data_IF_260424437161
#
_entry.id   IF_260424437161
#
_cell.length_a   1.000
_cell.length_b   1.000
_cell.length_c   1.000
_cell.angle_alpha   90.00
_cell.angle_beta   90.00
_cell.angle_gamma   90.00
#
_symmetry.space_group_name_H-M   'P 1'
#
loop_
_entity.id
_entity.type
_entity.pdbx_description
1 polymer ?
#
# COMPACT_ATOMS: atom_id res chain seq x y z
N UNK A 1 0.83 3.08 1.18
CA UNK A 1 -0.33 4.52 2.02
C UNK A 1 -1.18 4.34 2.81
N UNK A 2 -2.22 3.22 3.27
CA UNK A 2 -2.74 3.01 3.82
C UNK A 2 -3.11 2.45 5.42
N UNK A 3 -1.51 1.53 5.56
CA UNK A 3 -0.77 1.60 6.73
C UNK A 3 -0.42 2.35 7.31
N UNK A 4 0.30 3.19 6.52
CA UNK A 4 0.85 4.83 8.12
C UNK A 4 -0.16 5.40 7.63
N UNK A 5 -1.29 5.58 7.03
CA UNK A 5 -2.72 6.25 7.70
C UNK A 5 -3.21 6.04 8.60
N UNK A 6 -3.25 4.87 8.68
CA UNK A 6 -3.96 3.89 10.09
C UNK A 6 -2.67 4.15 11.25
N UNK A 7 -1.68 4.55 10.90
CA UNK A 7 -0.67 4.23 11.84
C UNK A 7 -0.96 5.64 12.77
N UNK A 8 -0.68 6.70 11.77
CA UNK A 8 -1.54 8.29 12.13
C UNK A 8 -2.80 8.38 12.59
N UNK A 9 -3.45 7.57 12.17
CA UNK A 9 -5.25 8.02 12.49
C UNK A 9 -5.87 6.50 12.61
N UNK A 10 -5.53 5.87 13.81
CA UNK A 10 -6.02 4.63 14.46
C UNK A 10 -6.95 4.16 14.05
N UNK A 11 -8.28 5.15 14.17
CA UNK A 11 -9.36 4.85 14.11
C UNK A 11 -10.38 5.55 12.82
N UNK A 12 -9.46 5.84 11.79
CA UNK A 12 -9.67 5.82 10.96
C UNK A 12 -10.47 5.17 9.59
N UNK A 13 -9.97 4.07 9.99
CA UNK A 13 -10.34 2.61 8.72
C UNK A 13 -10.83 1.95 9.89
N UNK A 14 -11.30 1.08 9.55
CA UNK A 14 -12.39 -0.40 10.75
C UNK A 14 -11.11 -1.31 9.98
N UNK A 15 -10.90 -1.51 8.69
CA UNK A 15 -10.29 -2.79 7.86
C UNK A 15 -9.04 -2.56 6.73
N UNK A 16 -8.21 -3.33 6.71
CA UNK A 16 -7.54 -2.88 5.57
C UNK A 16 -7.18 -4.44 4.99
N UNK A 17 -7.31 -3.99 3.35
CA UNK A 17 -7.01 -5.62 2.72
C UNK A 17 -5.72 -4.93 1.74
N UNK A 18 -4.55 -5.46 2.05
CA UNK A 18 -3.24 -5.58 1.09
C UNK A 18 -2.62 -6.52 0.17
N UNK A 19 -3.01 -5.62 -1.00
CA UNK A 19 -2.72 -7.10 -2.06
C UNK A 19 -0.78 -6.67 -1.96
N UNK A 20 -0.11 -7.77 -2.08
CA UNK A 20 1.79 -7.83 -2.45
C UNK A 20 2.05 -6.63 -1.85
N UNK A 21 2.12 -6.14 -0.43
CA UNK A 21 2.49 -4.88 -0.09
C UNK A 21 3.96 -5.36 0.19
N UNK A 22 4.66 -4.09 -0.07
CA UNK A 22 5.96 -3.86 -0.23
C UNK A 22 6.35 -3.44 1.10
N UNK A 23 6.35 -4.01 1.90
CA UNK A 23 6.30 -3.61 3.62
C UNK A 23 7.88 -4.47 3.96
N UNK A 24 8.99 -3.95 4.04
CA UNK A 24 10.27 -5.10 4.19
C UNK A 24 11.34 -4.23 4.40
N UNK A 25 12.68 -4.89 5.52
CA UNK A 25 13.67 -4.22 5.82
C UNK A 25 14.55 -3.73 4.46
N UNK A 26 14.33 -4.06 3.49
CA UNK A 26 15.43 -3.63 1.88
C UNK A 26 14.45 -4.10 1.10
N UNK A 27 14.42 -3.21 -0.31
CA UNK A 27 13.83 -3.42 -1.52
C UNK A 27 14.92 -3.62 -2.79
N UNK A 28 16.19 -4.17 -2.46
CA UNK A 28 17.00 -4.54 -3.43
C UNK A 28 16.86 -4.47 -4.90
N UNK A 29 15.39 -4.66 -5.49
CA UNK A 29 14.63 -4.57 -6.91
C UNK A 29 14.73 -3.45 -7.11
N UNK A 30 14.37 -2.09 -6.36
CA UNK A 30 14.27 -0.54 -7.17
C UNK A 30 14.92 -0.07 -7.81
N UNK A 31 16.80 -0.50 -7.57
CA UNK A 31 17.38 -0.36 -8.54
C UNK A 31 17.26 -0.49 -9.99
N UNK A 32 16.93 -2.04 -10.04
CA UNK A 32 16.53 -2.72 -11.40
C UNK A 32 15.40 -2.41 -11.92
N UNK A 33 14.32 -2.26 -10.73
CA UNK A 33 12.96 -1.26 -11.91
C UNK A 33 13.23 -0.07 -12.31
N UNK A 34 13.84 1.04 -11.70
CA UNK A 34 14.47 2.00 -11.83
C UNK A 34 15.38 2.03 -12.76
N UNK A 35 16.22 0.99 -13.39
CA UNK A 35 17.06 1.02 -14.57
C UNK A 35 16.41 0.67 -15.85
N UNK A 36 14.85 -0.25 -15.51
CA UNK A 36 14.50 -0.94 -17.23
C UNK A 36 13.54 0.61 -17.59
N UNK A 37 12.93 1.06 -16.73
CA UNK A 37 12.12 2.42 -16.02
C UNK A 37 12.71 3.45 -16.93
N UNK A 38 14.01 4.36 -16.91
CA UNK A 38 14.76 5.21 -17.60
C UNK A 38 14.87 4.53 -19.04
N UNK A 39 15.31 3.28 -19.23
CA UNK A 39 15.69 2.89 -20.71
C UNK A 39 14.13 2.23 -21.33
N UNK A 40 13.07 2.93 -20.70
CA UNK A 40 11.97 2.24 -21.45
C UNK A 40 11.74 2.98 -22.67
N UNK A 41 11.13 2.75 -23.98
CA UNK A 41 10.70 3.49 -24.82
C UNK A 41 9.35 4.67 -23.81
N UNK A 42 9.05 5.60 -24.32
CA UNK A 42 7.88 7.00 -23.72
C UNK A 42 7.54 7.58 -24.77
N UNK A 43 7.73 7.39 -26.29
CA UNK A 43 7.55 8.34 -27.11
C UNK A 43 7.01 7.38 -28.28
N UNK A 44 5.76 7.97 -28.74
CA UNK A 44 5.31 7.06 -30.04
C UNK A 44 4.50 8.14 -31.03
N UNK A 45 5.10 8.13 -32.22
CA UNK A 45 4.37 8.90 -33.40
C UNK A 45 2.79 8.84 -33.20
N UNK A 46 2.30 7.75 -32.78
CA UNK A 46 0.61 7.89 -32.73
C UNK A 46 0.27 7.37 -31.82
N UNK A 47 -0.80 7.57 -31.61
CA UNK A 47 -1.85 6.56 -29.91
C UNK A 47 -2.00 4.70 -30.14
N UNK A 48 -2.19 4.64 -31.83
CA UNK A 48 -2.25 3.37 -32.38
C UNK A 48 -0.70 2.59 -32.08
N UNK A 49 -0.20 3.18 -32.28
CA UNK A 49 1.25 2.81 -32.40
C UNK A 49 1.81 2.69 -30.91
N UNK A 50 1.13 3.23 -30.31
CA UNK A 50 1.50 3.70 -28.32
C UNK A 50 0.78 1.93 -27.51
N UNK A 51 -0.05 1.90 -28.15
CA UNK A 51 -1.45 1.15 -27.79
C UNK A 51 -0.59 -0.96 -28.34
N UNK A 52 -0.44 -0.62 -29.51
CA UNK A 52 0.19 -1.99 -30.02
C UNK A 52 1.71 -2.36 -29.14
N UNK A 53 2.30 -1.00 -29.13
CA UNK A 53 3.61 -1.19 -27.96
C UNK A 53 3.48 -1.86 -26.57
N UNK A 54 2.19 -1.43 -25.70
CA UNK A 54 1.91 -1.61 -24.66
C UNK A 54 1.15 -3.19 -24.59
N UNK A 55 0.25 -3.42 -25.93
CA UNK A 55 -0.53 -4.47 -25.93
C UNK A 55 0.89 -6.01 -26.19
N UNK A 56 1.68 -5.78 -26.74
CA UNK A 56 3.10 -6.78 -26.97
C UNK A 56 4.25 -6.98 -25.44
N UNK A 57 4.14 -5.47 -25.04
CA UNK A 57 5.13 -5.72 -24.12
C UNK A 57 4.18 -6.84 -22.59
N UNK A 58 5.45 -7.41 -22.05
CA UNK A 58 5.31 -7.87 -20.73
C UNK A 58 5.43 -6.61 -19.72
N UNK A 59 5.04 -6.58 -18.50
CA UNK A 59 4.29 -7.53 -18.08
C UNK A 59 2.48 -6.76 -18.48
N UNK A 60 2.17 -5.71 -19.39
CA UNK A 60 0.82 -4.86 -19.61
C UNK A 60 0.29 -6.17 -20.25
N UNK A 61 0.89 -6.83 -21.52
CA UNK A 61 0.22 -7.91 -22.32
C UNK A 61 -0.63 -9.06 -21.58
N UNK A 62 -0.15 -9.00 -20.10
CA UNK A 62 -0.81 -10.36 -19.16
C UNK A 62 -1.83 -9.80 -18.11
N UNK A 63 -2.12 -8.34 -18.78
CA UNK A 63 -3.31 -7.76 -17.52
C UNK A 63 -4.85 -8.16 -18.32
N UNK A 64 -5.69 -7.87 -17.35
CA UNK A 64 -6.70 -8.40 -17.82
C UNK A 64 -7.24 -6.85 -18.70
N UNK A 65 -7.95 -7.29 -19.84
CA UNK A 65 -8.19 -6.65 -21.68
C UNK A 65 -8.89 -5.27 -20.73
N UNK A 66 -9.24 -5.11 -19.64
CA UNK A 66 -10.51 -3.73 -19.42
C UNK A 66 -9.61 -2.89 -18.61
N UNK A 67 -8.88 -3.68 -17.93
CA UNK A 67 -7.52 -3.29 -16.94
C UNK A 67 -6.84 -2.16 -18.36
N UNK A 68 -5.91 -2.78 -18.81
CA UNK A 68 -5.21 -2.69 -20.02
C UNK A 68 -5.58 -1.34 -21.00
N UNK A 69 -6.46 -1.78 -21.23
CA UNK A 69 -7.60 -0.61 -22.04
C UNK A 69 -7.62 0.36 -21.06
N UNK A 70 -8.15 0.32 -19.69
CA UNK A 70 -8.43 2.12 -18.86
C UNK A 70 -7.10 2.38 -19.21
N UNK A 71 -6.00 1.53 -19.29
CA UNK A 71 -4.00 2.18 -19.14
C UNK A 71 -3.97 2.40 -20.33
N UNK A 72 -4.65 2.47 -21.40
CA UNK A 72 -4.26 3.06 -22.39
C UNK A 72 -4.90 4.20 -22.81
N UNK A 73 -5.81 4.16 -22.01
CA UNK A 73 -6.91 5.56 -22.41
C UNK A 73 -6.29 6.50 -20.92
N UNK A 74 -5.70 6.70 -20.20
CA UNK A 74 -5.52 7.39 -19.22
C UNK A 74 -3.84 7.53 -18.85
N UNK A 75 -3.45 5.91 -19.09
CA UNK A 75 -1.59 6.21 -18.57
C UNK A 75 -0.58 7.03 -19.91
N UNK A 76 -1.40 7.22 -21.39
CA UNK A 76 -0.92 7.80 -22.51
C UNK A 76 -1.79 9.08 -23.18
N UNK A 77 -1.11 10.52 -23.36
CA UNK A 77 -1.04 11.53 -23.38
C UNK A 77 -0.46 11.83 -24.51
N UNK A 78 -0.99 13.16 -25.29
CA UNK A 78 -0.45 13.86 -25.98
C UNK A 78 0.78 14.92 -25.08
N UNK A 79 1.69 14.90 -26.58
CA UNK A 79 3.00 15.78 -25.92
C UNK A 79 2.85 17.53 -25.58
N UNK A 80 2.57 18.12 -23.94
CA UNK A 80 2.30 19.49 -24.18
C UNK A 80 3.15 20.18 -25.01
N UNK A 81 2.85 21.08 -26.05
CA UNK A 81 3.79 21.57 -26.45
C UNK A 81 4.06 23.08 -25.67
N UNK A 82 4.94 23.77 -24.96
CA UNK A 82 5.14 24.97 -25.09
C UNK A 82 4.70 25.68 -26.10
N UNK A 83 3.48 26.65 -25.85
CA UNK A 83 2.47 27.69 -26.98
C UNK A 83 3.59 28.44 -27.40
N UNK A 84 5.06 29.26 -27.11
CA UNK A 84 5.60 29.17 -28.02
C UNK A 84 6.46 28.95 -29.14
N UNK A 85 6.24 27.79 -29.50
CA UNK A 85 7.31 26.89 -30.79
C UNK A 85 6.29 26.53 -31.38
N UNK A 86 4.92 26.77 -31.94
CA UNK A 86 3.97 26.37 -32.30
C UNK A 86 4.03 26.54 -33.81
N UNK A 87 5.07 26.95 -34.53
CA UNK A 87 4.96 27.67 -36.12
C UNK A 87 5.18 26.86 -37.11
N UNK A 88 5.65 25.54 -37.24
CA UNK A 88 6.14 24.30 -38.22
C UNK A 88 5.34 23.03 -38.52
N UNK A 89 5.50 22.83 -39.55
CA UNK A 89 4.55 21.22 -39.75
C UNK A 89 5.40 19.81 -39.02
N UNK A 90 6.80 20.06 -38.64
CA UNK A 90 7.38 19.59 -38.11
C UNK A 90 6.68 19.72 -35.83
N UNK A 91 5.98 20.85 -36.09
CA UNK A 91 5.50 21.28 -34.95
C UNK A 91 3.98 20.30 -35.00
N UNK A 92 3.70 20.55 -35.93
CA UNK A 92 2.06 19.52 -35.98
C UNK A 92 2.45 17.74 -35.84
N UNK A 93 2.99 17.51 -36.02
CA UNK A 93 3.33 16.01 -36.63
C UNK A 93 3.93 15.63 -34.55
N UNK A 94 4.53 16.87 -34.40
CA UNK A 94 4.76 16.19 -32.70
C UNK A 94 3.88 16.54 -31.75
N UNK A 95 2.72 17.66 -32.20
CA UNK A 95 1.76 17.58 -31.37
C UNK A 95 0.48 16.45 -31.81
N UNK A 96 1.07 15.40 -32.75
CA UNK A 96 -0.02 13.95 -32.67
C UNK A 96 0.86 12.96 -32.02
N UNK A 97 2.17 13.09 -31.48
CA UNK A 97 2.83 12.22 -30.75
C UNK A 97 2.33 12.09 -29.13
N UNK A 98 2.71 10.50 -28.93
CA UNK A 98 1.74 10.06 -27.88
C UNK A 98 3.28 9.25 -26.24
N UNK A 99 3.13 10.39 -25.40
CA UNK A 99 3.85 9.92 -24.31
C UNK A 99 3.09 9.04 -23.08
N UNK A 100 3.82 8.76 -22.02
CA UNK A 100 3.24 8.77 -20.52
C UNK A 100 2.41 9.64 -19.90
N UNK A 101 1.24 9.38 -19.34
CA UNK A 101 0.54 10.05 -18.88
C UNK A 101 1.37 10.73 -17.29
N UNK A 102 2.02 9.76 -16.82
CA UNK A 102 3.23 9.64 -15.49
C UNK A 102 4.58 9.56 -16.18
N UNK A 103 5.33 10.77 -16.34
CA UNK A 103 6.56 10.76 -16.95
C UNK A 103 7.96 9.43 -15.86
N UNK A 104 8.55 9.00 -16.76
CA UNK A 104 9.48 7.60 -16.40
C UNK A 104 10.44 8.52 -15.31
N UNK A 105 10.87 9.63 -14.97
CA UNK A 105 11.35 10.11 -14.31
C UNK A 105 11.02 10.08 -12.82
N UNK A 106 9.74 10.49 -12.99
CA UNK A 106 8.54 10.12 -11.35
C UNK A 106 8.65 8.95 -11.60
N UNK A 107 8.17 8.08 -12.52
CA UNK A 107 8.03 6.23 -12.16
C UNK A 107 9.35 6.05 -11.23
N UNK A 108 10.38 6.07 -12.11
CA UNK A 108 11.50 5.32 -11.47
C UNK A 108 12.14 6.38 -10.36
N UNK A 109 11.49 7.64 -9.74
CA UNK A 109 11.88 7.96 -8.67
C UNK A 109 10.87 6.92 -7.75
N UNK A 110 10.18 6.57 -7.72
CA UNK A 110 9.25 5.81 -6.62
C UNK A 110 9.92 4.64 -6.22
N UNK A 111 10.19 3.98 -7.38
CA UNK A 111 11.26 2.99 -7.06
C UNK A 111 12.97 2.97 -6.00
N UNK A 112 13.33 4.21 -6.14
CA UNK A 112 14.76 4.78 -5.97
C UNK A 112 14.44 6.18 -5.76
N UNK A 113 15.24 6.88 -4.27
CA UNK A 113 15.22 8.25 -4.23
C UNK A 113 17.36 8.22 -3.66
N UNK A 114 17.79 9.13 -4.58
CA UNK A 114 19.41 9.49 -4.18
C UNK A 114 19.43 9.87 -2.51
N UNK A 115 20.89 9.36 -1.77
CA UNK A 115 20.86 9.70 -0.57
C UNK A 115 21.89 10.69 -0.59
N UNK A 116 21.47 11.70 0.05
CA UNK A 116 22.15 12.92 0.53
C UNK A 116 23.20 12.72 1.87
N UNK A 117 23.55 13.84 2.21
CA UNK A 117 24.68 13.50 3.58
C UNK A 117 23.44 14.15 4.72
N UNK A 118 22.37 14.22 4.42
CA UNK A 118 21.61 15.23 5.02
C UNK A 118 20.57 14.30 4.89
N UNK A 119 20.20 13.39 4.57
CA UNK A 119 18.55 11.76 5.19
C UNK A 119 18.53 12.22 6.28
N UNK A 120 17.46 12.60 6.46
CA UNK A 120 17.11 12.14 8.12
C UNK A 120 16.54 11.13 8.46
N UNK A 121 16.01 10.34 7.57
CA UNK A 121 15.20 8.62 7.08
C UNK A 121 16.17 7.98 7.22
N UNK A 122 17.40 8.26 7.20
CA UNK A 122 18.52 6.88 6.75
C UNK A 122 19.22 6.37 8.84
N UNK A 123 18.85 5.02 8.60
CA UNK A 123 19.59 4.58 9.91
C UNK A 123 20.74 4.44 10.06
N UNK A 124 21.92 5.11 10.11
CA UNK A 124 23.16 4.95 9.99
C UNK A 124 23.52 3.64 10.77
N UNK A 125 22.92 3.05 11.48
CA UNK A 125 23.34 1.57 11.88
C UNK A 125 22.70 0.68 11.02
N UNK A 126 22.10 0.57 10.08
CA UNK A 126 21.95 -0.25 9.11
C UNK A 126 22.20 -0.20 7.59
N UNK A 127 23.01 2.01 7.32
CA UNK A 127 22.41 2.05 5.98
C UNK A 127 24.26 1.45 5.61
N UNK A 128 24.20 0.46 5.08
CA UNK A 128 25.72 -0.18 4.68
C UNK A 128 25.45 -0.47 3.00
N UNK A 129 24.61 0.33 2.99
CA UNK A 129 24.31 0.71 1.39
C UNK A 129 25.48 0.35 0.38
N UNK A 130 25.81 -0.48 -0.56
CA UNK A 130 26.66 -0.14 -1.78
C UNK A 130 26.36 0.81 -3.05
N UNK A 131 25.09 1.19 -2.98
CA UNK A 131 24.89 2.06 -3.89
C UNK A 131 24.29 3.45 -3.29
N UNK A 132 23.81 4.62 -3.94
CA UNK A 132 23.76 5.77 -3.81
C UNK A 132 22.41 6.08 -3.48
N UNK A 133 21.61 5.22 -3.34
CA UNK A 133 20.07 4.79 -3.36
C UNK A 133 19.55 4.38 -2.29
N UNK A 134 18.41 4.87 -2.06
CA UNK A 134 17.39 4.13 -0.68
C UNK A 134 15.93 4.75 -1.10
N UNK A 135 15.19 3.62 -0.20
CA UNK A 135 13.66 4.29 0.03
C UNK A 135 13.33 3.80 1.50
N UNK A 136 12.91 4.76 2.87
CA UNK A 136 13.07 4.57 4.20
C UNK A 136 11.22 3.99 4.05
N UNK A 137 10.56 4.30 3.53
CA UNK A 137 9.39 4.11 3.88
C UNK A 137 8.65 2.39 4.24
N UNK A 138 9.47 1.06 3.22
CA UNK A 138 8.87 0.01 3.66
C UNK A 138 9.52 -0.37 5.01
N UNK A 139 10.80 -0.19 5.43
CA UNK A 139 11.54 -0.60 6.38
C UNK A 139 10.86 0.35 7.35
N UNK A 140 10.84 1.40 7.71
CA UNK A 140 9.92 2.68 8.74
C UNK A 140 8.40 1.62 8.85
N UNK A 141 7.39 1.55 7.74
CA UNK A 141 6.58 0.53 7.92
C UNK A 141 6.40 -0.46 8.48
N UNK A 142 7.65 -1.26 8.21
CA UNK A 142 8.05 -2.33 8.62
C UNK A 142 7.85 -2.43 10.43
N UNK A 143 8.27 -1.53 10.76
CA UNK A 143 9.21 -1.19 12.17
C UNK A 143 7.69 -1.05 12.99
N UNK A 144 6.86 -0.09 11.75
CA UNK A 144 5.65 -0.13 12.88
C UNK A 144 4.64 -0.45 12.76
N UNK A 145 4.82 -1.84 12.46
CA UNK A 145 3.65 -2.79 11.99
C UNK A 145 2.95 -3.12 13.58
N UNK A 146 3.62 -3.49 14.60
CA UNK A 146 3.12 -3.90 15.80
C UNK A 146 2.13 -3.65 16.11
N UNK A 147 1.65 -1.43 15.86
CA UNK A 147 1.00 -0.75 16.56
C UNK A 147 -0.04 -0.47 15.80
N UNK A 148 -0.11 -1.39 14.47
CA UNK A 148 -1.68 -1.07 13.56
C UNK A 148 -3.06 -1.57 14.01
N UNK A 149 -3.40 -0.64 14.60
CA UNK A 149 -4.91 -1.08 15.19
C UNK A 149 -6.11 -1.65 14.35
N UNK A 150 -5.76 -1.33 12.82
CA UNK A 150 -7.68 -2.22 12.21
C UNK A 150 -7.01 -3.42 12.41
N UNK A 151 -8.12 -4.00 11.95
CA UNK A 151 -8.11 -5.48 11.24
C UNK A 151 -7.16 -5.36 10.05
N UNK A 152 -6.68 -6.55 9.63
CA UNK A 152 -5.73 -6.77 8.27
C UNK A 152 -5.97 -8.29 7.62
N UNK A 153 -6.18 -7.72 6.11
CA UNK A 153 -5.82 -9.71 5.29
C UNK A 153 -4.73 -8.83 4.17
N UNK A 154 -3.72 -9.62 4.46
CA UNK A 154 -2.37 -9.86 3.66
C UNK A 154 -3.27 -10.81 2.23
N UNK A 155 -2.77 -10.64 0.93
CA UNK A 155 -3.40 -10.91 0.21
C UNK A 155 -2.09 -11.05 -1.01
N UNK A 156 -0.89 -12.48 -0.32
CA UNK A 156 0.36 -12.56 -1.22
C UNK A 156 -0.24 -13.34 -2.22
N UNK A 157 0.77 -12.89 -3.35
CA UNK A 157 0.75 -13.76 -4.87
C UNK A 157 1.59 -15.10 -4.80
N UNK A 158 1.60 -15.91 -5.26
CA UNK A 158 2.20 -16.76 -4.93
C UNK A 158 3.61 -17.17 -5.74
N UNK A 159 3.87 -16.22 -6.72
CA UNK A 159 4.85 -15.91 -7.80
C UNK A 159 5.79 -14.71 -7.94
N UNK A 160 5.38 -14.31 -6.79
CA UNK A 160 5.56 -13.02 -6.29
C UNK A 160 6.85 -13.02 -5.59
N UNK A 161 7.98 -12.34 -5.81
CA UNK A 161 9.13 -12.11 -5.36
C UNK A 161 9.64 -11.12 -4.13
N UNK A 162 8.61 -10.75 -4.10
CA UNK A 162 8.04 -9.64 -3.11
C UNK A 162 7.32 -9.93 -1.92
N UNK A 163 6.77 -11.43 -1.96
CA UNK A 163 6.23 -12.06 -0.88
C UNK A 163 6.65 -13.75 -1.07
N UNK A 164 7.81 -14.01 -0.54
CA UNK A 164 8.47 -14.90 0.08
C UNK A 164 8.21 -15.58 1.45
N UNK A 165 8.04 -16.63 1.61
CA UNK A 165 7.55 -17.24 2.88
C UNK A 165 7.84 -16.45 3.93
N UNK A 166 9.24 -16.07 4.27
CA UNK A 166 10.07 -15.81 4.97
C UNK A 166 9.63 -13.92 5.11
N UNK A 167 9.32 -13.01 4.17
CA UNK A 167 8.77 -11.80 3.77
C UNK A 167 7.11 -11.88 4.67
N UNK A 168 6.77 -13.33 4.31
CA UNK A 168 5.59 -13.10 4.62
C UNK A 168 4.85 -13.46 6.58
N UNK A 169 5.76 -14.10 6.63
CA UNK A 169 6.03 -14.83 8.30
C UNK A 169 6.67 -13.42 9.17
N UNK A 170 7.12 -12.44 8.28
CA UNK A 170 7.86 -11.40 9.29
C UNK A 170 7.01 -10.67 9.02
N UNK A 171 5.67 -9.77 8.09
CA UNK A 171 4.69 -9.00 8.29
C UNK A 171 3.75 -9.80 9.17
N UNK A 172 3.43 -11.00 8.92
CA UNK A 172 2.24 -11.80 10.04
C UNK A 172 2.74 -11.79 11.82
N UNK A 173 3.87 -11.86 11.76
CA UNK A 173 4.62 -11.57 13.12
C UNK A 173 4.51 -10.87 14.04
N UNK A 174 5.19 -9.51 13.11
CA UNK A 174 4.93 -7.84 13.62
C UNK A 174 3.82 -6.96 13.59
N UNK A 175 2.35 -7.46 12.78
CA UNK A 175 1.79 -6.89 12.36
C UNK A 175 0.50 -7.16 13.61
N UNK A 176 0.26 -5.59 14.05
CA UNK A 176 -0.67 -5.64 15.30
C UNK A 176 -0.23 -6.11 16.66
N UNK A 177 0.79 -6.75 16.95
CA UNK A 177 1.07 -7.24 18.49
C UNK A 177 1.70 -6.55 19.20
N UNK A 178 1.92 -5.39 19.04
CA UNK A 178 2.32 -4.23 19.71
C UNK A 178 1.25 -3.30 20.95
N UNK A 179 1.86 -2.39 22.00
CA UNK A 179 0.42 -1.88 22.47
C UNK A 179 -0.37 -1.22 21.05
N UNK A 180 -1.19 -0.68 21.56
CA UNK A 180 -2.48 -0.16 20.50
C UNK A 180 -2.95 -0.66 19.65
N UNK A 181 -1.75 -2.15 19.06
CA UNK A 181 -2.47 -2.87 17.87
C UNK A 181 -3.58 -3.67 17.84
N UNK A 182 -4.14 -3.82 16.92
CA UNK A 182 -4.92 -5.07 16.76
C UNK A 182 -5.07 -6.44 17.18
N UNK A 183 -4.05 -7.12 17.88
CA UNK A 183 -3.63 -8.06 18.41
C UNK A 183 -3.24 -9.54 17.66
N UNK A 184 -2.93 -8.89 16.43
CA UNK A 184 -2.42 -9.75 15.58
C UNK A 184 -3.20 -10.87 14.86
N UNK A 185 -2.33 -11.75 14.28
CA UNK A 185 -3.15 -13.23 14.26
C UNK A 185 -3.36 -13.40 15.34
N UNK A 186 -2.92 -13.66 16.56
CA UNK A 186 -3.40 -14.49 17.58
C UNK A 186 -5.06 -14.52 17.82
N UNK A 187 -5.04 -12.73 17.91
CA UNK A 187 -6.61 -12.39 18.23
C UNK A 187 -7.48 -12.51 16.79
N UNK A 188 -6.87 -13.69 15.66
CA UNK A 188 -8.03 -13.11 14.12
C UNK A 188 -7.85 -11.90 13.87
N UNK A 189 -7.35 -10.84 13.96
CA UNK A 189 -7.61 -9.67 13.52
C UNK A 189 -6.50 -9.36 12.45
N UNK A 190 -5.27 -10.26 12.58
CA UNK A 190 -4.67 -10.16 10.48
C UNK A 190 -4.61 -11.56 10.00
N UNK A 191 -4.93 -11.78 8.90
CA UNK A 191 -5.20 -12.89 8.52
C UNK A 191 -4.86 -12.42 6.89
N UNK A 192 -3.74 -14.12 6.17
CA UNK A 192 -3.41 -14.22 5.35
C UNK A 192 -3.71 -14.69 4.26
N UNK A 193 -4.37 -14.53 2.67
CA UNK A 193 -4.53 -15.75 1.52
C UNK A 193 -3.49 -15.55 0.63
N UNK A 194 -2.85 -16.80 -0.19
CA UNK A 194 -2.32 -16.69 -1.38
C UNK A 194 -2.98 -17.08 -1.99
N UNK A 195 -2.40 -16.15 -3.14
CA UNK A 195 -3.41 -16.11 -4.46
C UNK A 195 -2.44 -17.17 -5.24
N UNK A 196 -3.11 -18.08 -6.22
CA UNK A 196 -2.36 -19.43 -6.45
C UNK A 196 -2.21 -18.96 -7.91
N UNK A 197 -0.91 -19.32 -8.73
CA UNK A 197 -0.49 -18.55 -9.94
C UNK A 197 -0.49 -17.07 -10.40
N UNK A 198 -0.50 -16.43 -9.23
CA UNK A 198 -0.47 -15.15 -9.17
C UNK A 198 0.81 -14.45 -9.23
N UNK A 199 1.52 -13.52 -9.99
CA UNK A 199 2.39 -12.80 -9.89
C UNK A 199 2.07 -11.33 -9.10
N UNK A 200 3.62 -10.65 -8.93
CA UNK A 200 3.39 -9.71 -7.91
C UNK A 200 2.04 -8.11 -8.89
N UNK A 201 2.00 -8.59 -10.08
CA UNK A 201 0.77 -7.38 -10.55
C UNK A 201 -0.74 -7.87 -10.31
N UNK A 202 -0.80 -8.60 -9.54
CA UNK A 202 -2.13 -9.36 -9.29
C UNK A 202 -3.50 -8.85 -9.35
N UNK A 203 -3.34 -7.92 -8.97
CA UNK A 203 -4.39 -6.83 -9.18
C UNK A 203 -4.74 -6.19 -10.46
N UNK A 204 -3.89 -5.96 -11.30
CA UNK A 204 -3.82 -5.63 -12.84
C UNK A 204 -4.47 -7.41 -13.81
N UNK A 205 -3.95 -8.86 -13.44
CA UNK A 205 -3.64 -9.81 -14.06
C UNK A 205 -5.18 -10.47 -13.54
N UNK A 206 -5.15 -10.97 -12.33
CA UNK A 206 -6.72 -11.62 -11.66
C UNK A 206 -7.39 -10.64 -10.86
N UNK A 207 -8.13 -9.79 -11.66
CA UNK A 207 -8.90 -8.43 -11.29
C UNK A 207 -10.09 -9.54 -10.54
N UNK A 208 -11.42 -10.59 -11.06
CA UNK A 208 -12.21 -11.35 -10.68
C UNK A 208 -11.95 -12.04 -9.09
N UNK A 209 -10.39 -12.59 -9.10
CA UNK A 209 -9.84 -13.75 -8.00
C UNK A 209 -9.64 -12.73 -7.03
N UNK A 210 -9.03 -11.41 -7.07
CA UNK A 210 -8.58 -10.19 -6.14
C UNK A 210 -10.11 -10.04 -5.69
N UNK A 211 -10.65 -9.46 -6.58
CA UNK A 211 -12.48 -8.96 -5.95
C UNK A 211 -12.94 -9.72 -5.19
N UNK A 212 -13.08 -11.34 -5.83
CA UNK A 212 -13.62 -11.99 -4.64
C UNK A 212 -12.96 -12.23 -3.77
N UNK A 213 -11.93 -12.02 -2.95
CA UNK A 213 -10.66 -12.57 -1.61
C UNK A 213 -11.49 -11.23 -0.98
N UNK A 214 -11.26 -10.05 -1.62
CA UNK A 214 -12.02 -8.87 -0.86
C UNK A 214 -13.46 -8.65 -0.39
N UNK A 215 -14.19 -9.33 -1.21
CA UNK A 215 -15.65 -9.33 -1.26
C UNK A 215 -15.63 -10.64 0.17
N UNK A 216 -14.78 -11.69 0.35
CA UNK A 216 -14.79 -12.24 1.45
C UNK A 216 -14.52 -11.91 3.18
N UNK A 217 -13.56 -11.33 2.88
CA UNK A 217 -12.55 -10.38 4.14
C UNK A 217 -14.34 -9.55 4.39
N UNK A 218 -14.36 -8.53 3.47
CA UNK A 218 -15.59 -7.33 3.69
C UNK A 218 -16.55 -8.19 4.23
N UNK A 219 -17.30 -8.76 3.78
CA UNK A 219 -18.23 -9.63 4.52
C UNK A 219 -18.25 -10.20 6.12
N UNK A 220 -17.36 -11.23 6.19
CA UNK A 220 -17.19 -11.31 7.60
C UNK A 220 -16.36 -9.82 8.50
N UNK A 221 -16.08 -8.73 7.88
CA UNK A 221 -15.20 -7.74 8.68
C UNK A 221 -16.98 -6.69 9.07
N UNK A 222 -17.90 -6.75 8.00
CA UNK A 222 -18.97 -6.22 8.19
C UNK A 222 -19.97 -7.06 9.87
N UNK A 223 -19.86 -8.18 9.52
CA UNK A 223 -20.72 -8.72 10.72
C UNK A 223 -19.88 -8.86 12.38
N UNK A 224 -18.47 -8.58 12.05
CA UNK A 224 -17.34 -8.13 13.59
C UNK A 224 -18.09 -6.86 13.83
N UNK A 225 -18.32 -5.93 12.75
CA UNK A 225 -18.83 -4.49 13.21
C UNK A 225 -20.18 -4.67 13.78
N UNK A 226 -20.93 -5.12 13.74
CA UNK A 226 -22.60 -5.39 13.44
C UNK A 226 -22.48 -5.65 14.85
N UNK A 227 -21.46 -6.65 15.21
CA UNK A 227 -21.53 -7.18 16.77
C UNK A 227 -20.99 -6.54 17.61
N UNK A 228 -19.91 -5.80 17.40
CA UNK A 228 -19.71 -4.81 18.41
C UNK A 228 -20.47 -3.28 18.40
N UNK A 229 -20.91 -3.11 17.38
CA UNK A 229 -21.96 -1.97 17.34
C UNK A 229 -23.45 -2.64 18.32
N UNK A 230 -23.53 -3.59 18.38
CA UNK A 230 -24.89 -3.77 19.45
C UNK A 230 -24.07 -4.33 20.46
N UNK A 231 -23.19 -4.29 20.78
CA UNK A 231 -21.90 -4.66 22.82
C UNK A 231 -22.07 -3.54 23.09
N UNK A 232 -21.14 -2.20 22.18
CA UNK A 232 -21.59 -1.16 22.22
C UNK A 232 -22.31 -0.13 22.56
N UNK A 233 -23.36 -0.30 22.01
CA UNK A 233 -24.86 0.25 22.01
C UNK A 233 -25.75 -0.58 23.49
N UNK A 234 -25.26 -1.57 23.65
CA UNK A 234 -25.59 -2.37 25.38
C UNK A 234 -25.07 -1.63 26.23
N UNK A 235 -23.49 -1.54 25.90
CA UNK A 235 -22.81 -0.78 27.28
C UNK A 235 -23.39 0.96 27.01
N UNK A 236 -23.42 1.40 26.36
CA UNK A 236 -24.40 3.08 26.67
C UNK A 236 -25.54 2.95 26.97
N UNK A 237 -26.41 1.70 26.77
CA UNK A 237 -28.23 1.51 27.28
C UNK A 237 -28.10 1.19 28.77
N UNK A 238 -26.56 0.77 29.16
CA UNK A 238 -26.20 0.44 30.76
C UNK A 238 -25.74 1.94 30.96
N UNK A 239 -26.78 2.82 31.74
CA UNK A 239 -26.83 4.47 31.46
C UNK A 239 -25.91 4.78 32.62
N UNK A 240 -25.33 6.30 32.23
CA UNK A 240 -24.76 6.98 33.03
C UNK A 240 -24.60 6.85 34.62
N UNK A 241 -25.39 6.25 35.43
CA UNK A 241 -25.29 5.94 36.66
C UNK A 241 -24.68 4.72 36.52
N UNK A 242 -24.23 3.92 36.51
CA UNK A 242 -23.70 2.01 36.47
C UNK A 242 -22.15 2.73 36.06
N UNK A 243 -21.72 4.14 35.30
CA UNK A 243 -20.32 4.06 35.04
C UNK A 243 -19.96 5.01 36.29
N UNK A 244 -21.15 5.89 36.50
CA UNK A 244 -20.65 6.69 38.16
C UNK A 244 -20.33 5.93 39.30
N UNK A 245 -21.38 4.96 39.15
CA UNK A 245 -21.54 3.83 40.32
C UNK A 245 -19.79 2.76 40.14
N UNK A 246 -19.35 2.57 39.20
CA UNK A 246 -18.30 1.82 39.10
C UNK A 246 -16.99 2.77 39.34
N UNK A 247 -16.85 3.96 39.10
CA UNK A 247 -15.72 4.94 39.40
C UNK A 247 -15.80 5.04 40.66
N UNK A 248 -17.34 5.42 40.50
CA UNK A 248 -17.12 5.72 43.08
C UNK A 248 -16.68 4.21 43.59
N UNK A 249 -16.84 2.98 43.16
CA UNK A 249 -16.66 1.71 44.16
C UNK A 249 -14.85 1.74 43.84
N UNK A 250 -14.55 2.16 42.51
CA UNK A 250 -13.08 2.18 42.45
C UNK A 250 -12.34 3.16 43.13
N UNK A 251 -12.82 4.41 43.33
CA UNK A 251 -12.63 5.46 44.20
C UNK A 251 -12.51 5.30 45.76
N UNK A 252 -13.78 4.69 46.27
CA UNK A 252 -13.87 3.55 47.52
C UNK A 252 -12.52 2.58 48.23
N UNK A 253 -12.68 1.63 47.09
CA UNK A 253 -11.35 0.88 46.95
C UNK A 253 -9.65 1.41 47.74
N UNK A 254 -9.37 2.58 46.64
CA UNK A 254 -7.88 3.34 47.07
C UNK A 254 -8.88 4.12 48.34
N UNK A 255 -8.18 2.92 49.71
CA UNK A 255 -7.99 3.96 51.22
C UNK A 255 -7.33 5.35 50.52
N UNK A 256 -7.60 6.21 51.68
CA UNK A 256 -7.12 7.47 51.66
C UNK A 256 -5.70 7.83 50.98
N UNK A 257 -5.14 7.55 50.19
CA UNK A 257 -3.74 7.53 49.23
C UNK A 257 -4.36 8.97 48.62
N UNK A 258 -3.80 10.38 49.31
CA UNK A 258 -3.89 11.68 48.14
C UNK A 258 -3.75 10.90 46.62
N UNK A 259 -4.15 11.53 45.40
CA UNK A 259 -2.86 11.52 44.56
C UNK A 259 -2.01 12.61 44.46
N UNK A 260 -0.92 12.00 43.76
CA UNK A 260 0.23 13.13 43.77
C UNK A 260 -0.12 13.35 42.15
N UNK A 261 -0.50 14.43 42.40
CA UNK A 261 -0.18 15.54 40.95
C UNK A 261 1.10 15.51 40.74
#
# INVERSE_FOLDING_TARGET
MSVNTSLIHPRLFTTLILYDPIIQSSVPQGIFLANITNNRKDHWPSRAEAETYFRDLKPHSSWDERVLNLWLEYGLREIPISRHHASSEAATTRLKSITLTTPKNLESRSYIRHISPSTPDLDPSTSHTTHPFYRPEPAITLANLPHLRPSLLYVFPEKSAMATLELQEEKMERTGVGVGGSGGEKAGAVVREVLKGAGHLCVFEGVGECAEVSVRWLEAQLRVLEERDEEENGEKAVGEDDWKEKVQEWMKSRGKAKPRL
#
